data_IF_706497539080
#
_entry.id   IF_706497539080
#
_cell.length_a   1.000
_cell.length_b   1.000
_cell.length_c   1.000
_cell.angle_alpha   90.00
_cell.angle_beta   90.00
_cell.angle_gamma   90.00
#
_symmetry.space_group_name_H-M   'P 1'
#
loop_
_entity.id
_entity.type
_entity.pdbx_description
1 polymer ?
#
# COMPACT_ATOMS: atom_id res chain seq x y z
N UNK A 1 -13.24 1.01 -3.32
CA UNK A 1 -12.68 2.31 -3.14
C UNK A 1 -13.95 3.23 -3.42
N UNK A 2 -14.51 4.39 -2.37
CA UNK A 2 -15.41 5.50 -2.69
C UNK A 2 -14.26 6.81 -3.68
N UNK A 3 -14.48 6.96 -5.07
CA UNK A 3 -13.43 7.94 -5.54
C UNK A 3 -14.11 9.20 -5.42
N UNK A 4 -15.74 9.86 -4.92
CA UNK A 4 -15.79 10.97 -4.46
C UNK A 4 -14.86 11.85 -3.04
N UNK A 5 -15.07 10.46 -2.31
CA UNK A 5 -14.25 10.82 -0.70
C UNK A 5 -12.83 10.57 -1.00
N UNK A 6 -12.79 9.40 -1.92
CA UNK A 6 -10.98 8.84 -1.51
C UNK A 6 -10.86 7.71 -0.86
N UNK A 7 -12.02 7.54 0.45
CA UNK A 7 -11.94 6.32 1.22
C UNK A 7 -11.65 4.83 0.41
N UNK A 8 -10.61 4.23 0.97
CA UNK A 8 -10.40 2.73 0.41
C UNK A 8 -10.42 1.56 1.79
N UNK A 9 -10.55 0.51 1.41
CA UNK A 9 -10.16 -0.69 2.50
C UNK A 9 -10.13 -1.63 1.25
N UNK A 10 -8.67 -2.45 1.77
CA UNK A 10 -8.67 -4.25 1.24
C UNK A 10 -7.88 -5.15 2.30
N UNK A 11 -7.94 -6.08 1.97
CA UNK A 11 -7.31 -7.24 2.25
C UNK A 11 -5.85 -7.44 1.83
N UNK A 12 -5.23 -7.37 2.08
CA UNK A 12 -3.28 -7.72 2.07
C UNK A 12 -3.53 -9.41 1.58
N UNK A 13 -3.04 -9.65 0.03
CA UNK A 13 -2.74 -10.69 -0.57
C UNK A 13 -1.16 -10.97 -0.58
N UNK A 14 -0.23 -11.94 -0.01
CA UNK A 14 1.29 -11.78 -0.34
C UNK A 14 1.65 -10.81 0.24
N UNK A 15 1.14 -10.47 1.47
CA UNK A 15 1.98 -9.24 2.57
C UNK A 15 3.19 -9.79 3.29
N UNK A 16 4.39 -8.42 3.50
CA UNK A 16 4.58 -9.09 4.41
C UNK A 16 5.21 -7.89 5.25
N UNK A 17 4.83 -8.20 6.63
CA UNK A 17 5.78 -7.35 7.33
C UNK A 17 7.46 -7.13 7.64
N UNK A 18 7.96 -5.93 7.68
CA UNK A 18 9.09 -5.27 7.34
C UNK A 18 9.23 -4.57 9.20
N UNK A 19 10.21 -5.31 9.76
CA UNK A 19 10.68 -4.84 10.78
C UNK A 19 11.55 -5.25 11.65
N UNK A 20 12.93 -4.26 11.87
CA UNK A 20 14.44 -4.42 12.18
C UNK A 20 15.00 -5.07 11.10
N UNK A 21 14.94 -4.92 9.89
CA UNK A 21 15.28 -5.46 8.25
C UNK A 21 15.16 -6.47 8.44
N UNK A 22 13.95 -7.19 9.03
CA UNK A 22 13.26 -8.76 8.71
C UNK A 22 12.27 -8.92 8.47
N UNK A 23 11.94 -9.41 7.13
CA UNK A 23 10.62 -9.71 6.94
C UNK A 23 9.72 -10.91 6.99
N UNK A 24 8.63 -10.68 7.37
CA UNK A 24 7.92 -11.89 8.04
C UNK A 24 6.45 -11.99 6.65
N UNK A 25 5.80 -13.17 6.63
CA UNK A 25 4.59 -13.23 5.74
C UNK A 25 3.87 -12.73 6.90
N UNK A 26 2.19 -12.27 5.79
CA UNK A 26 1.06 -11.93 7.11
C UNK A 26 0.02 -12.16 6.26
N UNK A 27 -1.04 -12.92 7.14
CA UNK A 27 -2.42 -13.44 5.97
C UNK A 27 -3.44 -12.14 6.70
N UNK A 28 -4.79 -12.01 5.61
CA UNK A 28 -5.53 -11.76 6.87
C UNK A 28 -5.67 -10.56 7.06
N UNK A 29 -4.29 -9.48 6.96
CA UNK A 29 -4.17 -8.43 7.10
C UNK A 29 -5.40 -7.06 5.98
N UNK A 30 -6.38 -6.54 6.65
CA UNK A 30 -6.40 -5.17 6.47
C UNK A 30 -6.22 -4.11 6.35
N UNK A 31 -5.55 -3.31 5.13
CA UNK A 31 -5.70 -1.69 5.14
C UNK A 31 -6.26 -1.24 4.98
N UNK A 32 -6.62 0.32 5.53
CA UNK A 32 -8.24 1.51 5.25
C UNK A 32 -7.31 2.62 5.09
N UNK A 33 -7.75 3.64 4.74
CA UNK A 33 -7.62 5.14 4.56
C UNK A 33 -8.14 6.20 3.47
N UNK A 34 -7.18 6.97 3.51
CA UNK A 34 -8.40 8.15 2.51
C UNK A 34 -6.55 8.13 1.36
N UNK A 35 -7.16 7.61 0.00
CA UNK A 35 -6.14 7.83 -1.21
C UNK A 35 -5.71 9.23 -1.16
N UNK A 36 -6.50 10.50 -0.88
CA UNK A 36 -6.45 11.78 -1.30
C UNK A 36 -4.98 12.12 -0.57
N UNK A 37 -5.14 11.44 1.07
CA UNK A 37 -4.42 11.56 2.02
C UNK A 37 -3.22 10.86 1.85
N UNK A 38 -2.92 10.08 1.63
CA UNK A 38 -1.88 8.89 1.34
C UNK A 38 -0.94 9.41 0.47
N UNK A 39 -1.58 9.79 -0.94
CA UNK A 39 -0.93 11.07 -1.86
C UNK A 39 0.03 12.02 -1.24
N UNK A 40 -0.61 13.07 -0.15
CA UNK A 40 0.10 13.71 0.49
C UNK A 40 1.29 13.24 1.22
N UNK A 41 1.07 12.11 1.67
CA UNK A 41 2.23 11.13 2.70
C UNK A 41 2.88 10.31 1.74
N UNK A 42 3.54 10.71 0.53
CA UNK A 42 4.33 9.58 0.20
C UNK A 42 5.66 10.06 0.43
N UNK A 43 6.13 8.91 1.06
CA UNK A 43 7.54 9.06 2.01
C UNK A 43 8.60 8.65 1.65
N UNK A 44 8.34 7.81 -0.04
CA UNK A 44 9.44 7.34 -0.41
C UNK A 44 9.11 6.70 -1.92
N UNK A 45 9.95 6.68 -2.93
CA UNK A 45 9.25 6.28 -4.45
C UNK A 45 10.86 5.34 -5.08
N UNK A 46 10.09 4.22 -5.39
CA UNK A 46 11.07 3.33 -5.69
C UNK A 46 11.90 3.50 -6.87
N UNK A 47 13.34 3.56 -7.38
CA UNK A 47 13.94 3.95 -8.62
C UNK A 47 12.96 2.42 -9.98
N UNK A 48 13.08 1.19 -9.08
CA UNK A 48 12.93 0.50 -10.27
C UNK A 48 11.39 0.81 -10.69
N UNK A 49 10.55 0.18 -11.98
CA UNK A 49 9.17 0.47 -11.91
C UNK A 49 9.31 -1.21 -12.83
N UNK A 50 7.60 -1.27 -12.70
CA UNK A 50 7.21 -2.93 -13.84
C UNK A 50 5.89 -2.17 -13.93
N UNK A 51 6.09 -2.92 -14.96
CA UNK A 51 4.78 -2.91 -15.70
C UNK A 51 3.39 -3.81 -15.23
N UNK A 52 2.01 -3.10 -14.14
CA UNK A 52 1.26 -3.35 -13.91
C UNK A 52 -0.15 -3.79 -15.27
N UNK A 53 -0.43 -4.63 -14.87
CA UNK A 53 -1.58 -4.96 -15.92
C UNK A 53 -1.36 -4.56 -17.54
N UNK A 54 -0.16 -4.70 -18.15
CA UNK A 54 -0.16 -5.05 -19.62
C UNK A 54 0.67 -3.14 -20.25
N UNK A 55 -0.50 -1.86 -19.12
CA UNK A 55 -0.04 -0.67 -20.00
C UNK A 55 0.86 -0.15 -19.25
N UNK A 56 0.68 -0.22 -17.70
CA UNK A 56 1.26 1.14 -16.38
C UNK A 56 2.80 0.61 -15.97
N UNK A 57 3.14 1.38 -16.49
CA UNK A 57 4.41 1.51 -15.54
C UNK A 57 5.02 2.33 -14.38
N UNK A 58 4.39 1.49 -13.27
CA UNK A 58 4.90 2.21 -11.83
C UNK A 58 5.54 1.87 -10.98
N UNK A 59 6.48 2.68 -10.28
CA UNK A 59 7.42 2.21 -9.23
C UNK A 59 6.33 1.72 -7.81
N UNK A 60 7.05 1.04 -6.92
CA UNK A 60 6.74 0.87 -5.70
C UNK A 60 6.63 2.18 -5.01
N UNK A 61 5.56 2.40 -4.00
CA UNK A 61 5.76 3.73 -3.21
C UNK A 61 5.53 3.18 -1.43
N UNK A 62 6.17 4.11 -0.40
CA UNK A 62 5.83 4.10 0.52
C UNK A 62 4.96 5.02 1.18
N UNK A 63 3.84 4.52 1.74
CA UNK A 63 2.97 5.52 1.98
C UNK A 63 2.83 5.66 3.78
N UNK A 64 2.54 6.79 4.10
CA UNK A 64 2.30 6.85 5.37
C UNK A 64 0.68 6.90 6.05
N UNK A 65 0.21 6.66 7.08
CA UNK A 65 -1.05 7.11 7.71
C UNK A 65 -1.96 6.42 7.21
N UNK A 66 -1.88 5.17 6.49
CA UNK A 66 -3.19 3.46 6.46
C UNK A 66 -2.81 3.37 7.71
N UNK A 67 -4.01 2.79 8.14
CA UNK A 67 -4.73 2.10 9.13
C UNK A 67 -4.43 0.38 8.81
N UNK A 68 -3.74 -0.02 9.34
CA UNK A 68 -3.31 -1.74 9.30
C UNK A 68 -3.76 -2.60 10.82
N UNK A 69 -4.80 -3.68 10.49
CA UNK A 69 -5.49 -3.92 11.43
C UNK A 69 -5.26 -5.63 10.77
N UNK A 70 -4.69 -6.41 11.76
CA UNK A 70 -4.04 -7.52 11.74
C UNK A 70 -5.43 -9.04 12.25
N UNK A 71 -5.67 -10.03 11.61
CA UNK A 71 -6.58 -10.71 12.12
C UNK A 71 -6.18 -11.57 13.64
#
# INVERSE_FOLDING_TARGET
>A
TNPVTGEFSGVVKNGFLHEGGSRRPINETLIAGNLFDCLLHVSAVSRERRRIDGSDLLPAVRLEGVSVTAG
#
